data_IF_899656439637
#
_entry.id   IF_899656439637
#
_cell.length_a   1.000
_cell.length_b   1.000
_cell.length_c   1.000
_cell.angle_alpha   90.00
_cell.angle_beta   90.00
_cell.angle_gamma   90.00
#
_symmetry.space_group_name_H-M   'P 1'
#
loop_
_entity.id
_entity.type
_entity.pdbx_description
1 polymer ?
#
# COMPACT_ATOMS: atom_id res chain seq x y z
N UNK A 1 -76.99 60.71 -33.46
CA UNK A 1 -76.05 60.68 -34.28
C UNK A 1 -74.53 60.49 -33.15
N UNK A 2 -75.05 61.46 -31.80
CA UNK A 2 -74.59 61.74 -30.07
C UNK A 2 -74.62 60.05 -29.78
N UNK A 3 -75.59 59.75 -29.44
CA UNK A 3 -75.58 58.45 -28.75
C UNK A 3 -74.86 57.34 -29.27
N UNK A 4 -75.18 56.75 -30.21
CA UNK A 4 -74.43 55.81 -30.89
C UNK A 4 -72.75 56.10 -30.98
N UNK A 5 -71.88 57.17 -31.04
CA UNK A 5 -71.04 57.16 -31.06
C UNK A 5 -70.95 57.46 -29.05
N UNK A 6 -71.27 58.01 -28.74
CA UNK A 6 -71.08 57.36 -26.86
C UNK A 6 -71.38 55.85 -26.39
N UNK A 7 -72.21 55.14 -27.20
CA UNK A 7 -71.94 53.43 -26.70
C UNK A 7 -70.91 53.20 -27.55
N UNK A 8 -70.28 53.45 -28.71
CA UNK A 8 -69.40 52.68 -29.43
C UNK A 8 -67.78 53.28 -28.51
N UNK A 9 -67.79 54.11 -28.03
CA UNK A 9 -66.06 54.43 -27.16
C UNK A 9 -66.91 53.76 -25.38
N UNK A 10 -67.75 54.12 -24.71
CA UNK A 10 -67.80 53.13 -23.97
C UNK A 10 -67.65 51.61 -23.93
N UNK A 11 -67.98 51.14 -25.21
CA UNK A 11 -68.11 49.67 -25.65
C UNK A 11 -65.99 49.31 -25.87
N UNK A 12 -65.83 50.44 -26.76
CA UNK A 12 -64.15 50.06 -26.60
C UNK A 12 -63.44 50.60 -25.71
N UNK A 13 -63.90 51.14 -24.67
CA UNK A 13 -62.91 51.50 -23.19
C UNK A 13 -63.47 50.59 -22.23
N UNK A 14 -64.64 49.73 -22.54
CA UNK A 14 -64.92 48.03 -22.11
C UNK A 14 -64.12 47.22 -21.99
N UNK A 15 -63.91 47.60 -23.47
CA UNK A 15 -62.88 46.44 -24.30
C UNK A 15 -61.28 46.45 -24.19
N UNK A 16 -60.90 47.64 -23.77
CA UNK A 16 -59.56 48.81 -23.40
C UNK A 16 -59.06 47.64 -22.21
N UNK A 17 -60.06 48.28 -21.27
CA UNK A 17 -59.88 47.60 -19.78
C UNK A 17 -59.91 46.19 -19.96
N UNK A 18 -60.52 45.27 -20.15
CA UNK A 18 -60.86 43.62 -20.23
C UNK A 18 -59.41 42.96 -21.26
N UNK A 19 -58.88 44.03 -22.48
CA UNK A 19 -57.74 43.66 -22.94
C UNK A 19 -56.77 44.04 -21.50
N UNK A 20 -56.22 45.15 -21.06
CA UNK A 20 -55.16 45.10 -20.13
C UNK A 20 -55.39 44.22 -18.87
N UNK A 21 -56.37 43.86 -18.59
CA UNK A 21 -56.92 43.01 -17.59
C UNK A 21 -55.81 41.55 -17.90
N UNK A 22 -56.33 40.62 -19.03
CA UNK A 22 -55.77 39.85 -19.54
C UNK A 22 -54.26 39.76 -20.00
N UNK A 23 -53.41 41.08 -20.29
CA UNK A 23 -52.24 41.33 -20.72
C UNK A 23 -51.61 41.17 -19.17
N UNK A 24 -52.04 41.71 -18.21
CA UNK A 24 -51.65 41.76 -16.91
C UNK A 24 -51.36 40.50 -16.14
N UNK A 25 -52.67 39.31 -16.25
CA UNK A 25 -52.62 38.23 -15.59
C UNK A 25 -51.87 37.28 -17.00
N UNK A 26 -51.49 37.55 -17.82
CA UNK A 26 -50.48 36.90 -18.88
C UNK A 26 -49.06 37.06 -18.11
N UNK A 27 -48.48 38.63 -17.81
CA UNK A 27 -47.47 38.70 -17.76
C UNK A 27 -47.05 37.78 -15.77
N UNK A 28 -47.86 37.87 -15.14
CA UNK A 28 -47.98 37.40 -13.73
C UNK A 28 -47.83 35.89 -13.85
N UNK A 29 -48.73 35.27 -14.87
CA UNK A 29 -47.81 33.53 -15.67
C UNK A 29 -47.05 33.75 -16.13
N UNK A 30 -46.51 34.48 -16.64
CA UNK A 30 -44.99 34.46 -17.47
C UNK A 30 -43.64 34.43 -15.87
N UNK A 31 -43.96 35.67 -15.55
CA UNK A 31 -43.14 35.78 -14.60
C UNK A 31 -43.42 34.37 -13.32
N UNK A 32 -44.42 34.12 -13.05
CA UNK A 32 -44.13 32.83 -12.18
C UNK A 32 -43.42 31.60 -13.17
N UNK A 33 -44.15 31.26 -14.39
CA UNK A 33 -43.29 30.50 -14.83
C UNK A 33 -41.63 30.22 -14.81
N UNK A 34 -41.19 31.47 -15.53
CA UNK A 34 -39.74 31.67 -14.85
C UNK A 34 -39.25 31.75 -13.91
N UNK A 35 -39.95 31.78 -12.85
CA UNK A 35 -39.19 31.77 -11.39
C UNK A 35 -39.54 30.40 -10.99
N UNK A 36 -40.55 29.02 -11.32
CA UNK A 36 -40.46 27.85 -11.46
C UNK A 36 -39.13 27.32 -12.53
N UNK A 37 -38.80 27.48 -13.48
CA UNK A 37 -37.88 27.19 -14.71
C UNK A 37 -36.04 27.66 -13.57
N UNK A 38 -36.36 28.76 -13.03
CA UNK A 38 -35.32 29.48 -12.27
C UNK A 38 -34.89 28.32 -10.83
N UNK A 39 -35.73 27.99 -10.24
CA UNK A 39 -35.59 26.83 -8.99
C UNK A 39 -35.48 25.91 -9.54
N UNK A 40 -36.38 25.19 -10.64
CA UNK A 40 -36.02 23.91 -11.33
C UNK A 40 -34.24 23.39 -11.73
N UNK A 41 -33.76 24.34 -12.54
CA UNK A 41 -32.37 24.76 -12.64
C UNK A 41 -31.64 24.64 -11.70
N UNK A 42 -32.13 25.63 -10.66
CA UNK A 42 -30.87 25.03 -9.54
C UNK A 42 -31.07 23.94 -8.67
N UNK A 43 -32.31 23.42 -9.02
CA UNK A 43 -32.12 22.08 -8.13
C UNK A 43 -31.56 20.95 -8.78
N UNK A 44 -31.55 21.46 -10.22
CA UNK A 44 -30.97 20.32 -11.08
C UNK A 44 -29.16 20.83 -10.77
N UNK A 45 -28.79 21.96 -11.24
CA UNK A 45 -27.21 22.24 -10.70
C UNK A 45 -27.19 21.79 -9.58
N UNK A 46 -27.90 21.83 -8.34
CA UNK A 46 -27.41 21.14 -6.71
C UNK A 46 -27.23 19.72 -6.75
N UNK A 47 -28.81 18.87 -7.37
CA UNK A 47 -28.27 17.46 -7.85
C UNK A 47 -27.04 16.87 -8.60
N UNK A 48 -26.85 17.59 -9.36
CA UNK A 48 -25.41 17.44 -10.48
C UNK A 48 -24.41 17.82 -10.01
N UNK A 49 -24.13 18.65 -8.80
CA UNK A 49 -23.45 19.01 -8.05
C UNK A 49 -22.67 17.89 -6.74
N UNK A 50 -23.73 17.53 -6.42
CA UNK A 50 -23.96 16.54 -4.82
C UNK A 50 -23.15 15.39 -6.01
N UNK A 51 -21.74 15.34 -5.67
CA UNK A 51 -20.60 13.58 -5.55
C UNK A 51 -21.35 12.83 -4.65
N UNK A 52 -22.13 11.67 -4.83
CA UNK A 52 -22.55 11.02 -4.39
C UNK A 52 -21.59 9.96 -3.84
N UNK A 53 -21.64 9.49 -2.38
CA UNK A 53 -20.79 8.46 -1.50
C UNK A 53 -20.57 7.49 -2.31
N UNK A 54 -21.51 6.88 -3.01
CA UNK A 54 -20.64 5.82 -4.04
C UNK A 54 -19.73 6.25 -5.59
N UNK A 55 -19.63 7.53 -5.61
CA UNK A 55 -18.55 7.95 -6.94
C UNK A 55 -17.32 8.22 -6.18
N UNK A 56 -17.68 9.05 -5.05
CA UNK A 56 -16.31 9.38 -4.05
C UNK A 56 -15.49 8.16 -3.75
N UNK A 57 -16.21 6.72 -3.57
CA UNK A 57 -15.74 5.48 -3.40
C UNK A 57 -15.11 5.09 -4.90
N UNK A 58 -15.20 5.28 -6.23
CA UNK A 58 -14.79 4.87 -7.52
C UNK A 58 -13.58 5.85 -8.02
N UNK A 59 -13.52 7.11 -7.39
CA UNK A 59 -12.42 8.40 -7.47
C UNK A 59 -11.23 7.65 -7.64
N UNK A 60 -10.52 7.97 -8.16
CA UNK A 60 -8.92 7.15 -7.81
C UNK A 60 -8.12 8.22 -6.58
N UNK A 61 -7.31 7.64 -6.43
CA UNK A 61 -7.05 8.49 -5.01
C UNK A 61 -5.33 9.13 -4.49
N UNK A 62 -5.43 9.82 -4.32
CA UNK A 62 -3.74 10.78 -4.18
C UNK A 62 -3.09 9.92 -3.25
N UNK A 63 -1.52 10.12 -3.46
CA UNK A 63 -0.35 9.34 -2.62
C UNK A 63 -1.06 8.75 -1.20
N UNK A 64 -1.48 10.43 -0.33
CA UNK A 64 -1.54 9.91 1.22
C UNK A 64 -2.75 9.43 1.55
N UNK A 65 -3.68 9.65 0.53
CA UNK A 65 -5.16 8.96 0.47
C UNK A 65 -5.31 7.38 0.89
N UNK A 66 -3.66 6.96 -0.69
CA UNK A 66 -3.84 5.49 -0.83
C UNK A 66 -3.30 5.14 0.67
N UNK A 67 -2.70 5.37 0.93
CA UNK A 67 -1.85 4.82 2.16
C UNK A 67 -2.73 5.15 3.20
N UNK A 68 -3.73 6.03 3.56
CA UNK A 68 -4.57 6.03 4.30
C UNK A 68 -5.67 5.06 4.33
N UNK A 69 -5.67 4.16 2.95
CA UNK A 69 -7.14 3.63 2.66
C UNK A 69 -6.69 2.20 3.24
N UNK A 70 -5.22 1.82 2.72
CA UNK A 70 -4.69 0.40 2.81
C UNK A 70 -4.35 0.61 4.67
N UNK A 71 -4.09 1.31 5.32
CA UNK A 71 -3.97 1.37 6.83
C UNK A 71 -5.56 1.35 7.29
N UNK A 72 -6.80 2.27 7.16
CA UNK A 72 -7.73 1.86 7.79
C UNK A 72 -8.27 0.70 7.35
N UNK A 73 -8.22 0.03 5.87
CA UNK A 73 -9.47 -0.87 5.56
C UNK A 73 -8.18 -2.43 5.60
N UNK A 74 -7.32 -2.46 5.21
CA UNK A 74 -6.59 -4.18 5.53
C UNK A 74 -6.21 -4.14 6.67
N UNK A 75 -5.35 -3.13 7.15
CA UNK A 75 -4.42 -3.48 8.75
C UNK A 75 -5.33 -4.25 9.91
N UNK A 76 -7.13 -3.61 10.07
CA UNK A 76 -7.75 -4.07 10.77
C UNK A 76 -8.23 -5.64 10.78
N UNK A 77 -8.16 -6.22 9.28
CA UNK A 77 -7.96 -7.18 8.81
C UNK A 77 -6.99 -8.61 9.86
N UNK A 78 -5.67 -8.03 10.18
CA UNK A 78 -4.96 -8.15 10.24
C UNK A 78 -5.04 -8.53 11.95
N UNK A 79 -5.27 -7.56 12.57
CA UNK A 79 -5.25 -7.77 14.21
C UNK A 79 -6.25 -8.64 14.86
N UNK A 80 -7.45 -9.07 14.06
CA UNK A 80 -8.67 -10.34 14.11
C UNK A 80 -7.91 -11.58 14.29
N UNK A 81 -7.55 -11.76 15.74
CA UNK A 81 -7.60 -13.00 16.07
C UNK A 81 -6.13 -13.17 17.21
N UNK A 82 -6.57 -13.18 17.98
CA UNK A 82 -5.87 -13.88 19.23
C UNK A 82 -6.59 -15.27 18.96
N UNK A 83 -6.76 -16.15 19.58
CA UNK A 83 -7.06 -18.23 19.09
C UNK A 83 -6.04 -18.73 19.63
N UNK A 84 -6.33 -19.26 20.44
CA UNK A 84 -5.13 -20.38 20.45
C UNK A 84 -4.98 -21.20 19.83
N UNK A 85 -3.68 -22.01 19.15
CA UNK A 85 -3.53 -22.32 18.16
C UNK A 85 -3.72 -23.95 18.13
N UNK A 86 -4.49 -24.65 16.83
CA UNK A 86 -3.99 -25.59 16.71
C UNK A 86 -2.15 -26.21 16.47
N UNK A 87 -1.53 -27.64 16.95
CA UNK A 87 -0.42 -27.64 16.76
C UNK A 87 -0.13 -28.00 15.20
N UNK A 88 0.72 -26.99 14.80
CA UNK A 88 1.24 -26.99 13.37
C UNK A 88 2.35 -28.22 13.52
N UNK A 89 1.53 -28.65 12.14
CA UNK A 89 2.75 -30.11 12.09
C UNK A 89 3.85 -29.52 10.43
N UNK A 90 5.08 -29.28 10.89
CA UNK A 90 6.06 -28.81 10.09
C UNK A 90 7.35 -28.31 10.45
N UNK A 91 8.32 -29.10 10.58
CA UNK A 91 9.83 -29.03 11.10
C UNK A 91 10.48 -27.51 10.48
N UNK A 92 10.63 -26.65 11.14
CA UNK A 92 11.34 -25.13 10.71
C UNK A 92 12.68 -25.79 10.62
N UNK A 93 13.09 -25.52 9.14
CA UNK A 93 14.02 -26.13 8.59
C UNK A 93 15.18 -25.42 8.75
N UNK A 94 16.01 -26.34 9.25
CA UNK A 94 17.48 -25.97 9.66
C UNK A 94 18.25 -25.16 9.11
N UNK A 95 18.37 -23.86 9.06
CA UNK A 95 19.21 -23.17 8.30
C UNK A 95 20.61 -22.66 8.93
N UNK A 96 21.16 -23.79 9.11
CA UNK A 96 22.82 -22.98 9.96
C UNK A 96 23.49 -23.48 8.72
N UNK A 97 23.21 -23.26 7.34
CA UNK A 97 24.13 -23.34 6.19
C UNK A 97 25.89 -22.68 6.40
N UNK A 98 26.80 -22.77 5.89
CA UNK A 98 28.50 -22.30 6.01
C UNK A 98 28.16 -20.49 6.33
N UNK A 99 26.90 -19.76 5.90
CA UNK A 99 27.08 -18.59 6.22
C UNK A 99 26.70 -17.94 7.24
N UNK A 100 27.74 -17.83 8.29
CA UNK A 100 27.18 -17.15 9.43
C UNK A 100 27.17 -15.43 10.08
N UNK A 101 25.85 -14.99 10.38
CA UNK A 101 25.91 -13.98 10.67
C UNK A 101 26.38 -13.49 11.98
N UNK A 102 27.73 -12.64 12.04
CA UNK A 102 28.20 -12.49 12.43
C UNK A 102 27.86 -11.12 13.88
N UNK A 103 26.98 -10.06 13.65
CA UNK A 103 26.58 -9.07 13.91
C UNK A 103 25.43 -8.53 13.69
N UNK A 104 24.37 -8.72 14.55
CA UNK A 104 23.30 -8.11 14.34
C UNK A 104 22.79 -6.56 14.96
N UNK A 105 22.79 -6.12 14.35
CA UNK A 105 22.80 -4.35 14.77
C UNK A 105 21.35 -3.44 14.32
N UNK A 106 21.19 -2.49 15.23
CA UNK A 106 19.77 -1.42 14.39
C UNK A 106 20.47 -0.71 13.54
N UNK A 107 19.16 0.07 12.69
CA UNK A 107 19.78 0.47 11.26
C UNK A 107 18.92 1.56 11.79
N UNK A 108 20.23 2.80 12.18
CA UNK A 108 20.06 4.27 12.78
C UNK A 108 19.23 5.17 12.01
N UNK A 109 20.30 4.60 10.61
CA UNK A 109 19.90 5.46 9.90
C UNK A 109 18.59 5.76 9.02
N UNK A 110 17.99 4.30 8.83
CA UNK A 110 17.11 4.22 8.43
C UNK A 110 15.41 5.12 8.41
N UNK A 111 15.30 5.72 9.48
CA UNK A 111 14.27 6.93 9.91
C UNK A 111 14.28 7.96 8.85
N UNK A 112 16.00 8.26 8.88
CA UNK A 112 16.03 10.04 8.64
C UNK A 112 16.10 9.89 6.63
N UNK A 113 16.71 8.52 6.33
CA UNK A 113 16.93 8.17 5.09
C UNK A 113 14.73 7.54 4.25
N UNK A 114 14.05 7.38 5.15
CA UNK A 114 12.92 7.24 4.96
C UNK A 114 11.96 8.66 5.11
N UNK A 115 12.28 9.25 5.76
CA UNK A 115 11.31 10.69 5.71
C UNK A 115 12.18 11.16 4.94
N UNK A 116 13.08 11.59 4.28
CA UNK A 116 13.58 12.37 3.67
C UNK A 116 13.27 11.99 2.15
N UNK A 117 13.15 10.54 2.01
CA UNK A 117 12.42 9.75 0.62
C UNK A 117 10.85 9.54 0.91
N UNK A 118 10.54 10.01 2.01
CA UNK A 118 8.54 10.18 2.07
C UNK A 118 8.37 11.66 1.10
N UNK A 119 8.91 12.73 1.55
CA UNK A 119 9.03 13.86 1.33
C UNK A 119 9.13 14.11 -0.30
N UNK A 120 10.05 13.58 -0.81
CA UNK A 120 10.62 13.57 -1.95
C UNK A 120 9.23 12.84 -2.78
N UNK A 121 8.55 11.62 -2.25
CA UNK A 121 7.54 10.87 -2.85
C UNK A 121 6.27 11.93 -2.53
N UNK A 122 6.20 12.80 -1.79
CA UNK A 122 4.74 13.40 -1.34
C UNK A 122 4.98 14.84 -2.37
N UNK A 123 6.31 15.16 -2.75
CA UNK A 123 6.48 16.35 -3.36
C UNK A 123 6.22 15.94 -4.90
N UNK A 124 6.37 14.36 -5.20
CA UNK A 124 6.04 14.05 -6.16
C UNK A 124 4.81 13.39 -6.95
N UNK A 125 4.55 12.83 -5.95
CA UNK A 125 2.89 12.09 -5.91
C UNK A 125 2.04 12.88 -5.68
N UNK A 126 1.40 13.17 -4.49
CA UNK A 126 1.06 14.16 -3.51
C UNK A 126 -0.10 14.65 -4.29
N UNK A 127 0.26 15.62 -5.37
CA UNK A 127 -1.47 16.25 -6.05
C UNK A 127 -2.33 15.27 -6.69
N UNK A 128 -1.77 14.42 -7.18
CA UNK A 128 -2.36 13.70 -8.09
C UNK A 128 -3.02 12.76 -7.80
N UNK A 129 -4.18 11.99 -8.49
CA UNK A 129 -5.04 10.99 -8.36
C UNK A 129 -4.70 9.44 -8.97
N UNK A 130 -3.40 8.99 -8.70
CA UNK A 130 -3.04 8.26 -9.72
C UNK A 130 -3.08 6.94 -9.04
N UNK A 131 -3.36 6.89 -8.22
CA UNK A 131 -3.62 5.42 -7.28
C UNK A 131 -5.26 4.90 -6.88
N UNK A 132 -5.00 3.81 -6.47
CA UNK A 132 -6.52 2.70 -6.55
C UNK A 132 -7.28 3.97 -5.68
N UNK A 133 -8.55 3.49 -5.89
CA UNK A 133 -9.92 4.23 -4.78
C UNK A 133 -10.12 3.59 -3.56
N UNK A 134 -10.94 4.12 -2.80
CA UNK A 134 -11.57 3.64 -1.38
C UNK A 134 -11.81 2.48 -1.98
N UNK A 135 -12.86 2.09 -2.58
CA UNK A 135 -14.12 0.94 -3.53
C UNK A 135 -12.70 0.30 -4.00
N UNK A 136 -11.91 0.11 -4.34
CA UNK A 136 -10.70 -0.36 -4.82
C UNK A 136 -9.98 -1.34 -3.81
N UNK A 137 -9.55 -0.94 -2.74
CA UNK A 137 -8.91 -1.24 -1.64
C UNK A 137 -10.34 -2.14 -1.24
N UNK A 138 -11.59 -1.65 -0.51
CA UNK A 138 -12.52 -2.27 -0.11
C UNK A 138 -13.02 -3.73 -1.00
N UNK A 139 -13.00 -3.50 -2.41
CA UNK A 139 -12.91 -4.68 -2.75
C UNK A 139 -11.75 -5.92 -2.78
N UNK A 140 -10.80 -5.48 -3.00
CA UNK A 140 -9.12 -6.31 -2.77
C UNK A 140 -9.50 -6.87 -1.11
N UNK A 141 -9.98 -6.50 -0.16
CA UNK A 141 -10.13 -6.82 1.01
C UNK A 141 -11.07 -7.97 0.89
N UNK A 142 -12.26 -7.86 0.35
CA UNK A 142 -12.92 -9.15 -0.01
C UNK A 142 -12.53 -9.97 -1.08
N UNK A 143 -11.67 -10.31 -1.98
CA UNK A 143 -10.67 -11.13 -2.71
C UNK A 143 -10.08 -11.58 -2.44
N UNK A 144 -9.00 -11.00 -1.67
CA UNK A 144 -8.65 -11.85 -0.51
C UNK A 144 -9.23 -12.82 0.68
N UNK A 145 -10.42 -12.44 0.79
CA UNK A 145 -11.58 -12.58 1.83
C UNK A 145 -10.27 -12.77 3.25
N UNK A 146 -10.05 -11.41 3.65
CA UNK A 146 -9.38 -11.12 4.72
C UNK A 146 -10.17 -11.44 6.03
N UNK A 147 -11.49 -11.46 5.83
CA UNK A 147 -12.66 -11.74 6.78
C UNK A 147 -12.88 -13.23 7.74
N UNK A 148 -11.70 -14.08 6.58
CA UNK A 148 -11.37 -15.78 7.09
C UNK A 148 -10.40 -16.38 7.30
N UNK A 149 -10.12 -16.83 7.94
CA UNK A 149 -8.70 -17.89 8.66
C UNK A 149 -7.64 -17.16 7.45
N UNK A 150 -6.48 -16.57 8.92
CA UNK A 150 -4.71 -16.12 8.48
C UNK A 150 -4.05 -17.94 8.79
N UNK A 151 -3.91 -18.83 7.52
CA UNK A 151 -2.81 -19.38 7.63
C UNK A 151 -1.92 -18.88 6.77
N UNK A 152 -0.39 -19.59 6.40
CA UNK A 152 0.71 -18.86 5.94
C UNK A 152 0.52 -18.64 4.90
N UNK A 153 -0.05 -19.26 4.09
CA UNK A 153 -0.33 -18.96 2.50
C UNK A 153 -1.53 -17.75 2.40
N UNK A 154 -2.20 -17.67 3.25
CA UNK A 154 -3.06 -16.47 3.28
C UNK A 154 -2.16 -14.91 3.60
N UNK A 155 -0.89 -15.11 4.73
CA UNK A 155 -0.41 -14.22 5.18
C UNK A 155 0.88 -13.65 3.92
N UNK A 156 1.16 -14.68 2.95
CA UNK A 156 2.17 -14.24 1.44
C UNK A 156 0.95 -13.08 0.82
N UNK A 157 -0.06 -13.87 0.70
CA UNK A 157 -0.97 -13.38 -0.09
C UNK A 157 -1.70 -12.06 0.22
N UNK A 158 -1.58 -11.74 1.34
CA UNK A 158 -1.45 -10.28 2.30
C UNK A 158 -0.59 -9.16 2.46
N UNK A 159 0.62 -9.82 3.12
CA UNK A 159 1.78 -8.90 2.99
C UNK A 159 1.63 -8.56 1.07
N UNK A 160 1.80 -9.55 0.48
CA UNK A 160 1.62 -8.82 -1.20
C UNK A 160 0.52 -8.12 -1.85
N UNK A 161 -0.66 -7.82 -1.31
CA UNK A 161 -1.03 -7.29 -1.54
C UNK A 161 -1.34 -5.90 -0.20
N UNK A 162 -0.92 -5.57 0.86
CA UNK A 162 -1.07 -4.37 1.97
C UNK A 162 0.21 -3.99 1.62
N UNK A 163 1.39 -4.67 1.40
CA UNK A 163 2.79 -3.51 1.48
C UNK A 163 3.19 -3.20 0.21
N UNK A 164 3.76 -5.31 -0.81
CA UNK A 164 4.13 -4.91 -1.79
C UNK A 164 3.59 -4.28 -2.86
N UNK A 165 2.59 -4.69 -3.00
CA UNK A 165 1.92 -4.21 -4.84
C UNK A 165 1.57 -2.91 -4.39
N UNK A 166 1.54 -2.06 -3.56
CA UNK A 166 1.34 -0.43 -3.59
C UNK A 166 2.53 -0.17 -3.44
N UNK A 167 3.77 -0.76 -2.67
CA UNK A 167 5.06 -0.14 -2.80
C UNK A 167 6.10 -0.08 -4.07
N UNK A 168 5.36 -1.55 -4.55
CA UNK A 168 6.16 -1.47 -6.43
C UNK A 168 5.54 -0.11 -7.27
N UNK A 169 3.63 -0.46 -6.99
CA UNK A 169 2.93 1.03 -7.75
C UNK A 169 3.80 2.71 -7.27
N UNK A 170 3.99 2.68 -5.76
CA UNK A 170 4.81 3.68 -5.77
C UNK A 170 5.83 4.06 -6.41
N UNK A 171 6.84 3.33 -6.26
CA UNK A 171 7.83 3.47 -6.80
C UNK A 171 8.10 3.52 -8.17
N UNK A 172 7.36 2.27 -8.98
CA UNK A 172 6.66 2.82 -10.32
C UNK A 172 6.51 4.02 -10.94
N UNK A 173 5.88 4.64 -10.15
CA UNK A 173 5.10 5.99 -10.35
C UNK A 173 5.63 7.14 -10.10
N UNK A 174 6.70 7.18 -9.05
CA UNK A 174 8.09 7.97 -8.84
C UNK A 174 9.02 7.91 -9.81
N UNK A 175 9.45 6.49 -10.41
CA UNK A 175 10.51 6.73 -11.48
C UNK A 175 9.87 7.61 -12.68
N UNK A 176 8.67 7.06 -13.33
CA UNK A 176 7.94 7.36 -14.02
C UNK A 176 8.48 8.67 -14.55
N UNK A 177 8.08 9.80 -12.86
CA UNK A 177 7.98 10.86 -13.03
C UNK A 177 9.53 11.70 -12.78
N UNK A 178 10.58 11.04 -12.62
CA UNK A 178 12.36 11.74 -12.19
C UNK A 178 13.16 11.04 -13.50
N UNK A 179 12.26 10.69 -15.10
CA UNK A 179 13.20 9.89 -16.14
C UNK A 179 13.24 8.35 -15.53
N UNK A 180 13.08 7.65 -16.32
CA UNK A 180 13.54 6.17 -16.02
C UNK A 180 15.23 5.99 -16.45
N UNK A 181 16.21 6.56 -15.27
CA UNK A 181 17.55 6.38 -15.52
C UNK A 181 17.50 5.04 -14.55
N UNK A 182 16.19 4.50 -13.58
CA UNK A 182 17.28 3.43 -12.27
C UNK A 182 16.39 2.22 -12.55
N UNK A 183 15.72 1.88 -13.54
CA UNK A 183 14.64 0.70 -14.14
C UNK A 183 13.70 0.78 -13.22
N UNK A 184 12.94 -0.23 -13.76
CA UNK A 184 11.51 -0.14 -12.83
C UNK A 184 11.36 -1.82 -12.00
N UNK A 185 10.63 -1.80 -11.10
CA UNK A 185 10.71 -2.97 -10.28
C UNK A 185 9.48 -3.50 -10.72
N UNK A 186 10.31 -4.64 -10.96
CA UNK A 186 9.19 -5.89 -11.63
C UNK A 186 9.27 -7.38 -10.59
N UNK A 187 8.12 -8.24 -10.72
CA UNK A 187 8.58 -9.43 -9.59
C UNK A 187 8.98 -10.47 -10.35
N UNK A 188 9.62 -11.19 -9.65
CA UNK A 188 9.99 -12.46 -9.60
C UNK A 188 9.20 -13.63 -8.91
N UNK A 189 9.22 -15.04 -9.69
CA UNK A 189 8.75 -16.42 -9.10
C UNK A 189 7.02 -15.92 -8.20
N UNK A 190 6.35 -16.39 -8.69
CA UNK A 190 5.56 -17.42 -8.39
C UNK A 190 5.48 -19.14 -8.53
N UNK A 191 5.97 -20.14 -7.48
CA UNK A 191 5.85 -21.01 -8.28
C UNK A 191 5.30 -22.11 -9.12
N UNK A 192 3.92 -21.23 -8.88
CA UNK A 192 2.67 -21.94 -9.45
C UNK A 192 2.25 -20.80 -11.01
N UNK A 193 3.22 -20.55 -11.42
CA UNK A 193 2.66 -20.03 -12.98
C UNK A 193 3.21 -20.74 -13.85
N UNK A 194 4.44 -21.74 -14.04
CA UNK A 194 5.23 -22.74 -14.44
C UNK A 194 4.47 -24.00 -13.60
N UNK A 195 3.89 -24.92 -14.97
CA UNK A 195 3.12 -26.04 -13.95
C UNK A 195 4.16 -26.88 -13.66
N UNK A 196 3.24 -28.23 -12.68
CA UNK A 196 3.88 -28.96 -11.74
C UNK A 196 5.15 -29.71 -12.41
N UNK A 197 6.50 -29.25 -11.76
CA UNK A 197 7.78 -29.27 -11.92
C UNK A 197 7.89 -30.44 -10.55
N UNK A 198 8.06 -31.53 -11.03
CA UNK A 198 8.59 -32.67 -9.63
C UNK A 198 9.66 -32.33 -9.28
N UNK A 199 9.52 -32.44 -7.63
CA UNK A 199 10.61 -32.05 -7.08
C UNK A 199 11.88 -33.10 -7.12
N UNK A 200 13.11 -32.67 -7.52
CA UNK A 200 14.10 -33.37 -8.18
C UNK A 200 15.06 -33.69 -6.89
N UNK A 201 15.50 -34.72 -6.11
CA UNK A 201 15.91 -35.01 -4.94
C UNK A 201 17.39 -34.28 -5.24
N UNK A 202 18.21 -34.12 -5.61
CA UNK A 202 19.73 -33.94 -6.22
C UNK A 202 19.91 -31.88 -6.20
N UNK A 203 18.95 -31.22 -6.03
CA UNK A 203 19.19 -29.63 -5.24
C UNK A 203 19.21 -29.40 -4.17
N UNK A 204 20.55 -29.56 -3.45
CA UNK A 204 21.09 -29.58 -2.42
C UNK A 204 21.49 -27.32 -2.84
N UNK A 205 20.41 -26.58 -1.92
CA UNK A 205 20.94 -25.35 -2.22
C UNK A 205 19.92 -24.69 -3.48
N UNK A 206 19.09 -24.99 -3.26
CA UNK A 206 17.32 -23.77 -3.88
C UNK A 206 17.66 -23.15 -3.05
N UNK A 207 17.36 -21.83 -3.01
CA UNK A 207 16.96 -21.06 -1.74
C UNK A 207 15.50 -20.40 -1.68
N UNK A 208 15.03 -21.34 -0.93
CA UNK A 208 13.65 -21.18 -0.95
C UNK A 208 12.84 -20.12 -0.63
N UNK A 209 13.66 -18.96 -0.92
CA UNK A 209 13.24 -17.44 -0.68
C UNK A 209 12.39 -16.93 -2.10
N UNK A 210 11.40 -16.02 -1.28
CA UNK A 210 10.40 -15.16 -2.30
C UNK A 210 11.06 -14.35 -3.06
N UNK A 211 11.74 -14.29 -3.74
CA UNK A 211 11.88 -12.85 -4.51
C UNK A 211 11.48 -11.87 -5.25
N UNK A 212 11.70 -10.83 -4.55
CA UNK A 212 10.21 -9.62 -4.80
C UNK A 212 10.65 -8.53 -5.37
N UNK A 213 12.12 -7.84 -5.87
CA UNK A 213 12.74 -6.66 -6.09
C UNK A 213 13.35 -7.40 -7.66
N UNK A 214 12.76 -7.13 -8.53
CA UNK A 214 13.49 -7.15 -9.84
C UNK A 214 14.25 -5.80 -10.44
N UNK A 215 15.24 -5.33 -10.98
CA UNK A 215 15.18 -4.26 -11.58
C UNK A 215 15.24 -4.37 -13.38
N UNK A 216 13.92 -4.12 -13.78
CA UNK A 216 13.83 -4.36 -15.12
C UNK A 216 14.59 -3.50 -15.52
N UNK A 217 16.13 -3.39 -16.22
CA UNK A 217 16.75 -1.65 -16.95
C UNK A 217 15.96 -2.01 -18.42
N UNK A 218 15.31 -0.85 -19.22
CA UNK A 218 15.20 -0.63 -20.36
C UNK A 218 14.91 -1.63 -21.73
N UNK A 219 16.42 -1.86 -21.97
CA UNK A 219 17.27 -2.69 -22.61
C UNK A 219 18.24 -4.17 -22.17
N UNK A 220 18.36 -4.54 -20.75
CA UNK A 220 19.17 -4.90 -20.10
C UNK A 220 18.73 -6.33 -19.34
N UNK A 221 19.55 -7.12 -18.75
CA UNK A 221 19.26 -7.96 -17.95
C UNK A 221 18.34 -7.86 -16.71
N UNK A 222 16.96 -8.71 -16.12
CA UNK A 222 16.40 -8.49 -14.89
C UNK A 222 17.29 -8.79 -13.98
N UNK A 223 18.06 -8.32 -12.94
CA UNK A 223 18.56 -8.00 -11.77
C UNK A 223 17.64 -7.93 -10.41
N UNK A 224 17.99 -9.33 -9.61
CA UNK A 224 17.12 -8.77 -8.57
C UNK A 224 18.03 -7.71 -7.58
N UNK A 225 17.08 -7.02 -7.19
CA UNK A 225 17.66 -5.59 -6.31
C UNK A 225 17.33 -5.91 -4.48
N UNK A 226 16.27 -7.11 -3.99
CA UNK A 226 15.80 -7.26 -2.53
C UNK A 226 14.97 -8.33 -2.98
N UNK A 227 15.28 -8.76 -1.04
CA UNK A 227 14.21 -10.43 -1.00
C UNK A 227 13.47 -10.07 0.20
N UNK A 228 12.13 -10.67 -0.08
CA UNK A 228 11.38 -10.94 1.22
C UNK A 228 11.31 -12.29 1.72
N UNK A 229 11.14 -12.46 2.97
CA UNK A 229 11.05 -13.82 3.76
C UNK A 229 9.84 -13.78 4.55
N UNK A 230 8.64 -14.49 4.53
CA UNK A 230 7.46 -14.52 4.72
C UNK A 230 7.70 -15.56 5.98
N UNK A 231 6.66 -15.67 7.04
CA UNK A 231 6.38 -16.23 8.26
C UNK A 231 5.29 -16.14 8.65
N UNK A 232 4.26 -17.09 8.67
CA UNK A 232 2.81 -16.44 9.23
C UNK A 232 3.05 -15.92 11.14
N UNK A 233 2.22 -15.35 11.13
CA UNK A 233 2.12 -14.21 12.24
C UNK A 233 1.72 -14.82 13.49
N UNK A 234 1.07 -16.58 13.52
CA UNK A 234 0.79 -17.42 14.07
C UNK A 234 2.00 -18.07 14.74
N UNK A 235 2.68 -17.75 13.86
CA UNK A 235 4.38 -18.86 14.02
C UNK A 235 5.39 -17.43 14.56
N UNK A 236 5.19 -16.32 14.30
CA UNK A 236 6.13 -15.14 14.93
C UNK A 236 5.26 -14.06 15.09
N UNK A 237 4.72 -13.61 16.16
CA UNK A 237 3.92 -12.43 16.17
C UNK A 237 4.73 -11.48 16.36
N UNK A 238 3.91 -10.01 16.37
CA UNK A 238 4.82 -9.06 16.21
C UNK A 238 5.02 -8.46 17.73
N UNK A 239 4.37 -9.25 18.93
CA UNK A 239 5.08 -8.93 19.92
C UNK A 239 6.76 -9.87 20.57
N UNK A 240 6.53 -10.79 19.35
CA UNK A 240 7.78 -11.51 19.72
C UNK A 240 9.02 -10.75 18.45
N UNK A 241 8.67 -10.41 17.62
CA UNK A 241 9.51 -9.41 17.17
C UNK A 241 10.30 -8.38 17.99
N UNK A 242 9.32 -7.21 18.73
CA UNK A 242 9.21 -6.22 19.81
C UNK A 242 10.40 -7.01 21.15
N UNK A 243 9.96 -8.25 20.89
CA UNK A 243 10.57 -8.92 22.53
C UNK A 243 12.08 -9.09 21.98
N UNK A 244 12.20 -9.36 21.19
CA UNK A 244 13.77 -9.72 21.04
C UNK A 244 14.54 -8.72 20.07
N UNK A 245 14.04 -7.83 19.10
CA UNK A 245 14.66 -6.83 18.13
C UNK A 245 14.15 -5.67 19.06
N UNK A 246 13.54 -5.22 19.80
CA UNK A 246 13.23 -4.12 20.48
C UNK A 246 14.09 -3.74 21.72
N UNK A 247 14.93 -4.57 22.29
CA UNK A 247 16.08 -4.53 23.02
C UNK A 247 17.41 -3.81 22.80
N UNK A 248 18.00 -2.97 23.20
CA UNK A 248 19.46 -2.11 22.73
C UNK A 248 20.89 -3.25 22.71
N UNK A 249 20.65 -4.26 22.54
CA UNK A 249 22.00 -5.05 22.79
C UNK A 249 22.57 -5.30 21.19
N UNK A 250 23.91 -5.21 20.60
CA UNK A 250 23.93 -5.74 19.78
C UNK A 250 24.35 -7.64 20.04
N UNK A 251 23.50 -7.66 18.80
CA UNK A 251 22.49 -9.02 19.43
C UNK A 251 23.11 -10.55 18.84
N UNK A 252 24.30 -10.59 17.96
CA UNK A 252 24.43 -11.79 16.86
C UNK A 252 24.95 -13.03 17.98
N UNK A 253 26.06 -12.08 18.60
CA UNK A 253 26.85 -13.23 20.03
C UNK A 253 25.47 -13.80 21.10
N UNK A 254 24.56 -13.12 21.26
CA UNK A 254 23.47 -13.09 22.70
C UNK A 254 22.24 -13.90 21.85
N UNK A 255 21.84 -13.72 20.76
CA UNK A 255 20.87 -14.11 19.87
C UNK A 255 20.78 -15.33 19.84
N UNK A 256 22.16 -15.85 19.47
CA UNK A 256 22.87 -17.42 19.54
C UNK A 256 23.21 -18.05 20.92
N UNK A 257 23.10 -17.20 21.67
CA UNK A 257 23.80 -17.57 23.44
C UNK A 257 22.76 -18.42 24.08
N UNK A 258 21.28 -17.36 23.79
CA UNK A 258 20.16 -17.38 24.48
C UNK A 258 19.07 -18.21 23.73
N UNK A 259 19.24 -19.18 23.16
CA UNK A 259 18.61 -20.47 22.83
C UNK A 259 17.59 -21.10 23.57
N UNK A 260 17.83 -20.75 25.14
CA UNK A 260 16.29 -21.11 25.87
C UNK A 260 15.13 -20.70 25.89
N UNK A 261 14.82 -20.09 24.68
CA UNK A 261 13.69 -19.31 24.65
C UNK A 261 13.03 -19.55 23.24
N UNK A 262 12.22 -20.69 23.46
CA UNK A 262 11.53 -20.43 21.57
C UNK A 262 11.07 -19.52 20.62
N UNK A 263 10.95 -18.05 21.39
CA UNK A 263 10.30 -17.27 20.56
C UNK A 263 11.64 -16.48 20.11
N UNK A 264 12.98 -16.44 20.67
CA UNK A 264 13.98 -15.75 20.11
C UNK A 264 14.59 -16.40 19.22
N UNK A 265 14.99 -18.05 19.43
CA UNK A 265 15.06 -19.01 18.46
C UNK A 265 14.19 -18.73 16.76
N UNK A 266 12.69 -18.53 16.80
CA UNK A 266 11.85 -18.25 15.65
C UNK A 266 12.40 -17.41 14.75
N UNK A 267 12.45 -16.26 15.77
CA UNK A 267 12.73 -15.03 15.21
C UNK A 267 14.59 -14.72 14.42
N UNK A 268 15.51 -15.61 15.32
CA UNK A 268 17.19 -15.66 15.05
C UNK A 268 16.72 -16.68 13.70
N UNK A 269 15.92 -17.52 13.45
CA UNK A 269 16.08 -18.65 12.08
C UNK A 269 15.65 -17.79 11.26
N UNK A 270 14.65 -17.06 11.22
CA UNK A 270 13.86 -16.03 10.14
C UNK A 270 14.80 -15.18 9.30
N UNK A 271 15.62 -14.20 10.54
CA UNK A 271 16.46 -13.51 9.95
C UNK A 271 17.93 -14.56 9.87
N UNK A 272 18.02 -15.65 10.04
CA UNK A 272 19.23 -15.80 9.24
C UNK A 272 18.60 -16.53 7.91
N UNK A 273 17.52 -16.85 7.83
CA UNK A 273 16.79 -16.98 6.31
C UNK A 273 17.35 -16.32 5.44
N UNK A 274 16.72 -14.85 6.52
CA UNK A 274 16.90 -13.78 4.85
C UNK A 274 17.90 -13.18 4.72
N UNK A 275 19.14 -13.07 5.99
CA UNK A 275 20.46 -12.83 5.92
C UNK A 275 21.19 -14.04 4.67
N UNK A 276 21.32 -15.29 4.81
CA UNK A 276 21.48 -15.99 4.10
C UNK A 276 20.99 -15.81 2.42
N UNK A 277 19.95 -15.53 2.06
CA UNK A 277 19.39 -15.28 0.81
C UNK A 277 20.12 -14.18 0.77
N UNK A 278 20.45 -13.16 1.44
CA UNK A 278 20.50 -11.76 0.99
C UNK A 278 22.37 -11.84 0.53
N UNK A 279 23.14 -12.81 1.17
CA UNK A 279 24.62 -13.07 0.98
C UNK A 279 24.96 -13.70 -1.00
N UNK A 280 23.59 -14.92 -0.82
CA UNK A 280 23.76 -16.31 -1.96
C UNK A 280 23.72 -15.03 -2.87
N UNK A 281 22.38 -14.26 -2.79
CA UNK A 281 21.90 -13.28 -4.01
C UNK A 281 23.04 -12.17 -4.48
N UNK A 282 23.84 -11.83 -3.62
CA UNK A 282 24.62 -10.55 -3.39
C UNK A 282 23.77 -9.41 -3.60
N UNK A 283 22.55 -9.09 -2.24
CA UNK A 283 22.08 -8.48 -2.04
C UNK A 283 22.27 -7.34 -0.85
N UNK A 284 22.50 -6.65 -1.20
CA UNK A 284 22.13 -5.49 0.22
C UNK A 284 21.14 -5.22 1.01
N UNK A 285 20.08 -5.28 0.30
CA UNK A 285 18.67 -4.89 1.29
C UNK A 285 17.47 -6.77 0.88
N UNK A 286 16.89 -6.21 2.16
CA UNK A 286 15.42 -7.29 2.44
C UNK A 286 15.08 -7.03 3.39
N UNK A 287 13.58 -8.10 3.16
CA UNK A 287 12.83 -7.50 4.96
C UNK A 287 12.38 -9.00 5.22
N UNK A 288 12.14 -8.78 6.64
CA UNK A 288 10.93 -10.36 6.32
C UNK A 288 9.47 -9.64 6.92
N UNK A 289 8.83 -10.46 7.24
CA UNK A 289 7.29 -9.87 7.09
C UNK A 289 6.52 -10.82 7.72
N UNK A 290 5.85 -10.82 8.87
CA UNK A 290 4.87 -11.41 9.44
C UNK A 290 3.89 -10.82 10.62
N UNK A 291 2.62 -10.81 10.04
CA UNK A 291 1.46 -10.54 10.31
C UNK A 291 1.41 -9.23 9.85
N UNK A 292 1.36 -8.34 11.20
CA UNK A 292 1.75 -6.93 11.31
C UNK A 292 2.88 -6.18 11.86
N UNK A 293 3.91 -7.40 11.64
CA UNK A 293 5.04 -6.75 12.05
C UNK A 293 5.85 -6.89 10.72
N UNK A 294 6.90 -5.73 10.34
CA UNK A 294 7.90 -5.72 9.28
C UNK A 294 9.27 -5.56 9.61
N UNK A 295 10.35 -6.17 9.40
CA UNK A 295 11.32 -5.94 9.88
C UNK A 295 12.30 -5.77 8.35
N UNK A 296 12.78 -4.55 8.23
CA UNK A 296 13.54 -4.34 7.16
C UNK A 296 15.21 -4.49 7.70
N UNK A 297 16.08 -4.89 6.52
CA UNK A 297 17.13 -5.65 6.81
C UNK A 297 18.41 -4.53 5.56
N UNK A 298 19.38 -4.60 6.02
CA UNK A 298 20.46 -4.14 4.91
C UNK A 298 22.20 -4.67 5.51
N UNK A 299 22.45 -5.13 4.67
CA UNK A 299 24.26 -5.94 4.70
C UNK A 299 24.94 -5.10 3.64
N UNK A 300 25.68 -4.22 4.98
CA UNK A 300 26.86 -3.59 4.41
C UNK A 300 28.05 -4.38 3.09
N UNK A 301 28.22 -3.48 2.01
CA UNK A 301 29.06 -4.26 1.52
C UNK A 301 30.58 -4.33 1.69
N UNK A 302 30.96 -3.63 2.76
CA UNK A 302 32.36 -3.32 3.39
C UNK A 302 32.28 -4.28 4.75
N UNK A 303 30.89 -4.74 5.33
CA UNK A 303 31.33 -5.83 6.34
C UNK A 303 30.05 -6.70 6.07
N UNK A 304 30.20 -7.85 5.26
CA UNK A 304 29.15 -8.71 4.75
C UNK A 304 28.70 -9.57 6.49
N UNK A 305 29.52 -9.25 7.30
CA UNK A 305 29.22 -10.44 8.29
C UNK A 305 28.20 -9.38 9.45
N UNK A 306 27.87 -8.09 9.00
CA UNK A 306 27.10 -7.11 9.91
C UNK A 306 25.59 -7.16 9.05
N UNK A 307 24.11 -7.76 9.95
CA UNK A 307 23.24 -7.26 9.33
C UNK A 307 22.73 -6.32 10.49
N UNK A 308 22.12 -4.83 9.33
CA UNK A 308 21.35 -4.29 9.99
C UNK A 308 19.78 -4.67 9.85
N UNK A 309 19.11 -3.95 11.09
CA UNK A 309 17.57 -4.14 11.49
C UNK A 309 16.98 -2.73 11.51
N UNK A 310 15.84 -2.54 11.03
CA UNK A 310 14.82 -1.32 11.27
C UNK A 310 13.26 -2.39 11.59
N UNK A 311 12.73 -2.24 12.56
CA UNK A 311 11.63 -3.03 12.77
C UNK A 311 10.52 -1.71 12.45
N UNK A 312 9.66 -2.08 11.85
CA UNK A 312 7.89 -1.56 11.70
C UNK A 312 6.89 -2.25 12.03
N UNK A 313 6.63 -1.99 13.51
CA UNK A 313 5.38 -2.59 14.20
C UNK A 313 4.38 -1.30 14.51
N UNK A 314 2.90 -1.72 13.95
CA UNK A 314 1.84 -0.99 13.24
C UNK A 314 1.15 -1.09 14.71
N UNK A 315 1.43 -2.29 15.55
CA UNK A 315 0.20 -2.32 16.63
C UNK A 315 0.38 -1.29 17.90
N UNK A 316 1.36 -0.36 18.02
CA UNK A 316 1.80 0.41 18.78
C UNK A 316 1.68 1.50 18.58
N UNK A 317 1.04 1.98 17.40
CA UNK A 317 1.08 3.59 16.90
C UNK A 317 -0.26 3.66 16.49
N UNK A 318 -0.25 5.15 16.52
CA UNK A 318 -1.52 6.01 15.48
C UNK A 318 -1.56 5.91 14.30
N UNK A 319 -1.97 5.13 13.42
CA UNK A 319 -2.18 5.43 12.35
C UNK A 319 -1.52 6.36 11.19
N UNK A 320 -0.54 6.36 10.71
CA UNK A 320 0.42 7.34 9.97
C UNK A 320 0.41 6.69 8.58
N UNK A 321 -0.08 7.48 7.25
CA UNK A 321 0.63 7.51 5.78
C UNK A 321 1.95 7.24 5.79
N UNK A 322 2.77 7.76 6.25
CA UNK A 322 4.08 7.90 6.33
C UNK A 322 5.24 6.99 7.00
N UNK A 323 4.30 6.14 7.97
CA UNK A 323 5.08 4.68 9.08
C UNK A 323 4.45 3.56 8.64
N UNK A 324 3.39 3.60 7.09
CA UNK A 324 3.01 2.22 6.81
C UNK A 324 4.06 1.22 5.93
N UNK A 325 3.73 0.08 6.13
CA UNK A 325 4.46 -0.93 5.58
C UNK A 325 5.30 -0.51 3.80
N UNK A 326 3.71 -0.18 3.48
CA UNK A 326 3.73 0.21 1.85
C UNK A 326 5.28 1.37 1.72
N UNK A 327 4.60 2.48 2.25
CA UNK A 327 5.88 3.56 2.35
C UNK A 327 7.40 3.10 3.09
N UNK A 328 7.50 2.50 4.02
CA UNK A 328 8.55 1.65 3.90
C UNK A 328 9.44 0.88 3.22
N UNK A 329 8.34 0.29 2.12
CA UNK A 329 8.75 -0.98 1.65
C UNK A 329 9.52 -0.26 0.05
N UNK A 330 8.71 0.87 0.09
CA UNK A 330 8.74 1.41 -1.13
C UNK A 330 10.05 2.41 -0.90
N UNK A 331 10.65 2.81 0.37
CA UNK A 331 12.02 3.33 0.61
C UNK A 331 12.95 2.27 0.36
N UNK A 332 12.83 1.14 1.08
CA UNK A 332 14.12 0.17 0.84
C UNK A 332 14.10 -0.30 -0.57
N UNK A 333 13.08 -0.19 -1.03
CA UNK A 333 13.16 -0.90 -3.03
C UNK A 333 13.82 0.24 -3.72
N UNK A 334 13.36 1.57 -3.19
CA UNK A 334 14.53 3.25 -3.98
C UNK A 334 16.07 2.78 -3.72
N UNK A 335 15.93 2.37 -2.56
CA UNK A 335 17.48 2.47 -1.84
C UNK A 335 18.05 1.50 -2.82
N UNK A 336 17.56 0.00 -2.49
CA UNK A 336 18.24 -0.87 -3.52
C UNK A 336 18.37 -0.73 -5.19
N UNK A 337 17.16 0.24 -5.47
CA UNK A 337 17.57 0.21 -6.79
C UNK A 337 18.91 1.48 -6.72
N UNK A 338 19.35 2.25 -5.81
CA UNK A 338 20.24 2.92 -6.27
C UNK A 338 21.36 2.40 -5.74
N UNK A 339 21.46 1.90 -4.72
CA UNK A 339 22.68 0.69 -4.78
C UNK A 339 23.33 -0.18 -5.49
N UNK A 340 22.41 -0.49 -6.75
CA UNK A 340 22.84 -0.83 -7.50
C UNK A 340 23.08 -0.19 -9.38
N UNK A 341 22.88 0.65 -8.63
CA UNK A 341 22.98 1.63 -10.01
C UNK A 341 24.50 2.41 -9.80
N UNK A 342 25.05 2.61 -8.26
CA UNK A 342 25.97 3.09 -8.25
C UNK A 342 27.44 2.14 -9.16
N UNK A 343 28.25 2.95 -9.59
CA UNK A 343 29.27 1.65 -10.27
C UNK A 343 30.22 1.59 -9.26
N UNK A 344 30.76 0.29 -9.17
CA UNK A 344 31.19 -0.41 -8.21
C UNK A 344 32.86 0.23 -8.27
N UNK A 345 33.03 0.97 -7.33
CA UNK A 345 34.52 2.11 -6.56
C UNK A 345 35.78 0.90 -6.70
#
# INVERSE_FOLDING_TARGET
>A
MSEELEREIASLQAQLIEATKRADEAAKRADEATKRAEEATKLAEQADNHETPAETKLKRSTFLQYLDHLQTILVPSLTAEDKPSLPSSGPVADVCGNVHLRVLRRWGDFSYLHDRQFDDLVKALGEEQLFPSRGAVEALKSDLMLDWRIDEESIEDFIRAYAERPARRIVNRFDARRQPRRGTLARFRDHDADGPSQPSPDRIGDPAANWWGIRAAPDGPQTPVLVGEFKAAHRIPAKSFRAVLGTDHSFAETLFADYARCETMTVAKVLCQAYHCMIIGDLAYGYVASGDSMVFLAVPRDDPGTLFFHLLDEASRVPSPRRSHAAGLATLALLALEAEAAPAQ
#
